data_IF_734871771056
#
_entry.id   IF_734871771056
#
_cell.length_a   1.000
_cell.length_b   1.000
_cell.length_c   1.000
_cell.angle_alpha   90.00
_cell.angle_beta   90.00
_cell.angle_gamma   90.00
#
_symmetry.space_group_name_H-M   'P 1'
#
loop_
_entity.id
_entity.type
_entity.pdbx_description
1 polymer ?
#
# COMPACT_ATOMS: atom_id res chain seq x y z
N UNK A 1 14.27 8.15 -0.31
CA UNK A 1 13.70 7.25 -1.39
C UNK A 1 14.97 6.38 -1.27
N UNK A 2 14.10 5.13 -1.38
CA UNK A 2 14.88 3.93 -1.74
C UNK A 2 15.16 3.46 -3.34
N UNK A 3 16.61 4.37 -3.24
CA UNK A 3 16.91 3.64 -4.92
C UNK A 3 17.81 2.05 -4.67
N UNK A 4 16.81 1.24 -5.01
CA UNK A 4 17.61 0.06 -5.06
C UNK A 4 17.11 -0.85 -5.86
N UNK A 5 17.31 -1.89 -6.53
CA UNK A 5 16.79 -2.91 -7.51
C UNK A 5 15.59 -3.55 -6.92
N UNK A 6 14.75 -3.99 -7.65
CA UNK A 6 13.39 -4.36 -7.17
C UNK A 6 13.95 -5.76 -7.04
N UNK A 7 14.70 -6.05 -8.21
CA UNK A 7 14.56 -7.51 -7.69
C UNK A 7 16.04 -8.56 -7.21
N UNK A 8 16.96 -7.56 -7.24
CA UNK A 8 18.12 -8.02 -6.04
C UNK A 8 18.56 -7.18 -4.99
N UNK A 9 17.74 -6.03 -5.23
CA UNK A 9 18.12 -5.12 -3.62
C UNK A 9 19.71 -4.18 -3.78
N UNK A 10 20.72 -4.37 -5.02
CA UNK A 10 21.54 -3.61 -5.14
C UNK A 10 21.29 -1.97 -5.48
N UNK A 11 21.82 -0.80 -4.84
CA UNK A 11 21.35 0.07 -5.33
C UNK A 11 21.69 0.31 -6.32
N UNK A 12 20.71 1.25 -7.01
CA UNK A 12 20.73 1.87 -8.55
C UNK A 12 19.96 3.00 -8.61
N UNK A 13 20.66 4.03 -9.49
CA UNK A 13 19.61 5.14 -10.32
C UNK A 13 19.10 4.37 -11.49
N UNK A 14 19.42 3.64 -12.01
CA UNK A 14 18.61 3.47 -13.29
C UNK A 14 16.88 3.60 -13.19
N UNK A 15 16.06 3.69 -13.57
CA UNK A 15 14.50 3.89 -13.16
C UNK A 15 13.83 2.69 -14.67
N UNK A 16 12.70 2.58 -14.68
CA UNK A 16 12.14 2.20 -15.38
C UNK A 16 11.58 3.22 -16.39
N UNK A 17 12.08 3.45 -17.83
CA UNK A 17 11.93 4.58 -18.40
C UNK A 17 10.69 5.48 -19.25
N UNK A 18 9.77 3.85 -18.79
CA UNK A 18 8.34 4.57 -19.13
C UNK A 18 7.44 4.71 -17.66
N UNK A 19 7.12 3.71 -16.33
CA UNK A 19 6.78 4.39 -15.64
C UNK A 19 7.29 5.68 -14.48
N UNK A 20 8.78 5.16 -14.64
CA UNK A 20 9.57 6.02 -13.93
C UNK A 20 9.43 5.91 -12.00
N UNK A 21 8.55 4.60 -11.62
CA UNK A 21 8.60 4.61 -10.60
C UNK A 21 9.35 3.39 -9.88
N UNK A 22 10.03 3.03 -10.63
CA UNK A 22 11.06 1.46 -10.04
C UNK A 22 12.23 1.73 -10.78
N UNK A 23 13.04 0.92 -9.85
CA UNK A 23 14.36 1.25 -9.54
C UNK A 23 14.83 -0.64 -10.30
N UNK A 24 16.04 -0.65 -11.13
CA UNK A 24 16.65 -1.97 -11.81
C UNK A 24 17.71 -1.86 -11.82
N UNK A 25 18.70 -2.50 -11.85
CA UNK A 25 20.28 -2.43 -12.20
C UNK A 25 20.63 -2.99 -14.02
N UNK A 26 19.60 -3.71 -14.08
CA UNK A 26 20.08 -4.09 -15.43
C UNK A 26 18.93 -4.26 -16.45
N UNK A 27 18.59 -4.71 -17.59
CA UNK A 27 17.51 -4.80 -18.54
C UNK A 27 16.83 -6.38 -18.02
N UNK A 28 17.62 -7.11 -17.56
CA UNK A 28 17.67 -8.36 -17.06
C UNK A 28 16.78 -8.42 -16.03
N UNK A 29 16.88 -7.55 -15.16
CA UNK A 29 15.69 -7.49 -13.49
C UNK A 29 14.51 -7.04 -14.28
N UNK A 30 14.47 -6.34 -15.25
CA UNK A 30 13.14 -5.75 -16.27
C UNK A 30 12.69 -6.73 -16.99
N UNK A 31 13.24 -7.21 -17.41
CA UNK A 31 12.80 -8.74 -17.86
C UNK A 31 11.90 -9.70 -17.26
N UNK A 32 12.83 -9.85 -15.85
CA UNK A 32 12.25 -10.73 -15.31
C UNK A 32 10.79 -10.56 -14.23
N UNK A 33 11.13 -8.72 -13.74
CA UNK A 33 10.07 -8.31 -13.11
C UNK A 33 8.66 -8.01 -14.32
N UNK A 34 9.07 -8.16 -16.01
CA UNK A 34 8.05 -7.75 -16.76
C UNK A 34 6.60 -8.57 -16.58
N UNK A 35 6.59 -9.31 -16.30
CA UNK A 35 5.02 -9.75 -15.94
C UNK A 35 4.63 -9.85 -15.11
N UNK A 36 5.17 -9.37 -13.98
CA UNK A 36 4.37 -8.55 -12.86
C UNK A 36 4.10 -6.84 -13.44
N UNK A 37 5.10 -6.60 -13.51
CA UNK A 37 5.26 -5.03 -13.29
C UNK A 37 4.79 -4.14 -14.91
N UNK A 38 4.25 -5.02 -16.10
CA UNK A 38 3.77 -4.76 -17.14
C UNK A 38 2.12 -3.79 -17.22
N UNK A 39 1.39 -4.33 -16.23
CA UNK A 39 0.37 -3.97 -15.61
C UNK A 39 0.24 -2.36 -15.05
N UNK A 40 1.13 -2.64 -13.99
CA UNK A 40 1.49 -1.18 -13.21
C UNK A 40 1.85 -0.31 -14.13
N UNK A 41 2.95 -0.40 -14.80
CA UNK A 41 3.94 0.29 -15.70
C UNK A 41 2.92 0.89 -16.51
N UNK A 42 1.95 0.28 -17.41
CA UNK A 42 0.77 0.86 -18.29
C UNK A 42 0.19 1.66 -17.78
N UNK A 43 -0.41 1.72 -16.58
CA UNK A 43 -1.34 2.04 -15.88
C UNK A 43 -0.77 3.92 -14.97
N UNK A 44 0.18 3.50 -14.63
CA UNK A 44 1.07 4.55 -14.09
C UNK A 44 1.73 5.45 -14.98
N UNK A 45 1.98 5.37 -16.13
CA UNK A 45 2.65 6.04 -17.58
C UNK A 45 1.28 6.72 -17.80
N UNK A 46 0.33 6.46 -17.82
CA UNK A 46 -1.04 6.59 -18.70
C UNK A 46 -1.38 7.89 -17.93
N UNK A 47 -1.47 7.48 -16.10
CA UNK A 47 -1.89 8.85 -14.99
C UNK A 47 -1.08 10.24 -15.12
N UNK A 48 0.46 9.95 -15.40
CA UNK A 48 1.07 11.42 -15.85
C UNK A 48 1.25 11.60 -14.21
N UNK A 49 0.95 13.02 -13.77
CA UNK A 49 0.91 13.97 -12.78
C UNK A 49 0.27 12.91 -11.36
N UNK A 50 -1.49 12.15 -12.05
CA UNK A 50 -2.23 12.06 -11.36
C UNK A 50 -1.66 10.62 -10.87
N UNK A 51 -0.87 10.72 -10.05
CA UNK A 51 -0.28 9.37 -8.47
C UNK A 51 -0.01 10.06 -7.71
N UNK A 52 -0.44 9.18 -6.22
CA UNK A 52 0.06 9.28 -5.29
C UNK A 52 1.51 8.00 -4.98
N UNK A 53 2.21 8.59 -3.84
CA UNK A 53 2.86 7.85 -3.35
C UNK A 53 2.21 7.17 -2.19
N UNK A 54 2.08 5.75 -2.31
CA UNK A 54 1.88 4.68 -1.75
C UNK A 54 2.72 3.55 -1.05
N UNK A 55 2.20 3.31 0.45
CA UNK A 55 3.47 2.09 1.24
C UNK A 55 3.02 0.86 0.61
N UNK A 56 3.41 0.04 -0.11
CA UNK A 56 3.04 -1.04 -0.78
C UNK A 56 3.51 -2.63 0.15
N UNK A 57 3.07 -3.51 1.16
CA UNK A 57 3.19 -4.44 1.69
C UNK A 57 2.66 -5.44 1.34
N UNK A 58 3.36 -6.08 -0.14
CA UNK A 58 3.47 -6.93 -0.75
C UNK A 58 3.43 -8.27 -0.44
N UNK A 59 2.50 -8.88 -0.88
CA UNK A 59 2.10 -10.78 0.20
C UNK A 59 3.64 -11.42 -0.39
N UNK A 60 4.04 -11.32 -1.63
CA UNK A 60 5.24 -12.50 -2.04
C UNK A 60 6.19 -11.41 -1.39
N UNK A 61 6.25 -10.58 -1.45
CA UNK A 61 7.61 -9.58 -1.04
C UNK A 61 8.07 -9.40 0.31
N UNK A 62 9.27 -9.27 0.99
CA UNK A 62 9.78 -9.33 2.43
C UNK A 62 9.63 -8.15 2.99
N UNK A 63 9.21 -6.99 2.16
CA UNK A 63 10.06 -5.65 2.48
C UNK A 63 8.80 -4.71 1.95
N UNK A 64 8.54 -3.90 2.29
CA UNK A 64 7.24 -2.68 2.03
C UNK A 64 8.47 -1.58 1.43
N UNK A 65 7.71 -0.66 0.44
CA UNK A 65 7.94 -0.18 -0.63
C UNK A 65 7.10 0.87 -0.71
N UNK A 66 7.63 1.83 -1.35
CA UNK A 66 6.84 2.57 -2.38
C UNK A 66 6.51 2.53 -3.79
N UNK A 67 4.71 3.26 -3.93
CA UNK A 67 4.84 2.58 -5.58
C UNK A 67 4.04 4.03 -5.53
N UNK A 68 3.82 4.07 -6.79
CA UNK A 68 2.79 5.09 -7.36
C UNK A 68 1.45 4.57 -7.84
N UNK A 69 0.57 5.31 -7.06
CA UNK A 69 -0.84 4.65 -6.64
C UNK A 69 -1.74 5.73 -7.54
N UNK A 70 -2.23 5.26 -9.17
CA UNK A 70 -2.79 6.20 -9.58
C UNK A 70 -4.31 6.45 -9.77
N UNK A 71 -4.93 7.83 -9.73
CA UNK A 71 -5.92 7.85 -9.31
C UNK A 71 -6.84 8.84 -10.40
N UNK A 72 -8.31 9.11 -10.47
CA UNK A 72 -8.55 10.57 -11.05
C UNK A 72 -9.73 10.45 -10.10
N UNK A 73 -10.30 11.71 -10.48
CA UNK A 73 -12.07 12.47 -9.98
C UNK A 73 -12.72 11.22 -10.53
N UNK A 74 -13.88 11.14 -9.82
CA UNK A 74 -14.92 10.45 -9.86
C UNK A 74 -15.85 10.96 -10.63
N UNK A 75 -16.98 10.72 -11.75
CA UNK A 75 -17.78 11.61 -12.10
C UNK A 75 -18.24 12.23 -11.48
N UNK A 76 -18.48 13.37 -11.42
CA UNK A 76 -19.86 14.43 -10.85
C UNK A 76 -21.11 14.46 -11.10
N UNK A 77 -22.08 14.07 -10.60
CA UNK A 77 -23.05 14.23 -10.76
C UNK A 77 -23.56 15.71 -9.84
N UNK A 78 -24.47 16.29 -10.28
CA UNK A 78 -24.90 17.92 -9.59
C UNK A 78 -25.43 17.64 -8.53
N UNK A 79 -24.62 17.79 -7.83
CA UNK A 79 -24.48 18.12 -5.97
C UNK A 79 -23.64 17.13 -5.06
N UNK A 80 -23.00 16.39 -5.74
CA UNK A 80 -21.90 15.40 -5.48
C UNK A 80 -20.71 16.17 -5.06
N UNK A 81 -19.58 15.84 -3.60
CA UNK A 81 -18.56 16.46 -3.52
C UNK A 81 -17.64 15.24 -4.66
N UNK A 82 -16.41 16.07 -4.85
CA UNK A 82 -15.66 15.65 -5.81
C UNK A 82 -14.87 14.95 -5.07
N UNK A 83 -14.89 12.94 -5.53
CA UNK A 83 -13.77 12.44 -4.57
C UNK A 83 -12.77 11.61 -5.31
N UNK A 84 -11.37 11.43 -4.89
CA UNK A 84 -10.48 10.54 -5.59
C UNK A 84 -10.62 9.48 -5.38
N UNK A 85 -11.22 8.52 -6.90
CA UNK A 85 -11.41 7.30 -6.89
C UNK A 85 -9.41 6.63 -7.85
N UNK A 86 -9.39 6.14 -6.39
CA UNK A 86 -7.84 5.38 -6.31
C UNK A 86 -7.92 4.15 -7.86
N UNK A 87 -6.64 3.76 -8.48
CA UNK A 87 -6.63 2.81 -9.22
C UNK A 87 -5.74 1.58 -8.73
N UNK A 88 -6.20 1.11 -8.11
CA UNK A 88 -5.54 -0.19 -7.41
C UNK A 88 -5.57 -1.56 -7.53
N UNK A 89 -6.68 -1.74 -8.63
CA UNK A 89 -6.69 -2.86 -9.73
C UNK A 89 -5.28 -4.03 -9.71
N UNK A 90 -3.70 -3.20 -9.90
CA UNK A 90 -2.38 -3.39 -10.30
C UNK A 90 -2.39 -4.42 -8.89
N UNK A 91 -2.84 -4.29 -7.94
CA UNK A 91 -2.63 -4.97 -6.86
C UNK A 91 -3.71 -5.77 -5.95
N UNK A 92 -5.24 -5.53 -6.45
CA UNK A 92 -6.20 -6.24 -6.39
C UNK A 92 -6.72 -7.02 -7.61
N UNK A 93 -6.38 -7.91 -7.80
CA UNK A 93 -6.66 -8.47 -8.81
C UNK A 93 -7.19 -9.91 -8.87
N UNK A 94 -7.84 -10.63 -7.69
CA UNK A 94 -8.59 -11.43 -7.39
C UNK A 94 -9.60 -11.37 -8.24
N UNK A 95 -10.42 -12.79 -8.28
CA UNK A 95 -12.38 -13.05 -8.78
C UNK A 95 -12.62 -12.06 -7.54
N UNK A 96 -13.00 -12.53 -6.47
CA UNK A 96 -13.57 -12.06 -4.83
C UNK A 96 -13.25 -11.43 -4.56
N UNK A 97 -13.29 -10.24 -4.69
CA UNK A 97 -12.55 -9.16 -3.68
C UNK A 97 -13.46 -7.96 -3.37
N UNK A 98 -13.19 -7.84 -1.73
CA UNK A 98 -13.51 -6.58 -1.29
C UNK A 98 -12.95 -5.40 -0.65
N UNK A 99 -12.29 -4.73 -1.49
CA UNK A 99 -11.61 -3.76 -0.83
C UNK A 99 -12.23 -2.73 0.24
N UNK A 100 -11.53 -2.87 1.42
CA UNK A 100 -12.08 -1.83 2.86
C UNK A 100 -10.72 -1.32 2.80
N UNK A 101 -11.38 -0.06 3.75
CA UNK A 101 -10.20 1.04 3.94
C UNK A 101 -10.25 0.78 5.84
N UNK A 102 -9.13 0.67 6.52
CA UNK A 102 -8.99 0.16 7.84
C UNK A 102 -8.16 2.36 8.01
N UNK A 103 -8.43 3.04 8.83
CA UNK A 103 -7.98 3.95 9.76
C UNK A 103 -6.99 3.93 10.68
N UNK A 104 -5.68 4.36 10.60
CA UNK A 104 -4.68 4.52 11.47
C UNK A 104 -4.39 6.04 11.95
N UNK A 105 -4.92 6.50 13.34
CA UNK A 105 -4.47 8.04 13.62
C UNK A 105 -3.39 8.02 14.54
N UNK A 106 -2.96 6.36 15.07
CA UNK A 106 -2.62 6.53 16.10
C UNK A 106 -1.17 5.63 16.05
N UNK A 107 -0.16 5.74 17.18
CA UNK A 107 0.80 4.76 16.66
C UNK A 107 0.57 3.82 17.40
N UNK A 108 0.23 2.75 16.23
CA UNK A 108 -0.25 1.43 16.76
C UNK A 108 -1.84 1.19 17.03
N UNK A 109 -2.54 0.59 17.10
CA UNK A 109 -4.06 0.10 17.53
C UNK A 109 -4.78 0.40 18.88
N UNK A 110 -3.21 0.12 19.76
CA UNK A 110 -2.91 0.02 21.38
C UNK A 110 -2.69 0.93 21.72
N UNK A 111 -3.63 2.26 22.27
CA UNK A 111 -3.43 3.91 22.94
C UNK A 111 -1.95 3.98 22.87
N UNK A 112 -1.52 4.10 21.46
CA UNK A 112 -0.02 4.86 21.25
C UNK A 112 -0.81 6.32 20.86
N UNK A 113 0.31 7.27 21.06
CA UNK A 113 0.27 8.76 20.68
C UNK A 113 -0.67 8.98 19.34
N UNK A 114 -1.33 9.63 19.09
CA UNK A 114 -2.16 10.60 18.00
C UNK A 114 -0.78 10.63 17.23
N UNK A 115 -1.13 10.46 15.73
CA UNK A 115 -0.23 10.80 14.46
C UNK A 115 -0.11 12.28 14.20
N UNK A 116 -0.97 13.06 14.55
CA UNK A 116 -2.13 14.51 14.08
C UNK A 116 -2.13 14.27 12.11
N UNK A 117 -2.16 13.18 11.63
CA UNK A 117 -2.77 12.82 10.45
C UNK A 117 -3.03 11.57 10.42
N UNK A 118 -4.35 11.21 9.32
CA UNK A 118 -4.86 9.80 9.34
C UNK A 118 -4.19 9.39 8.02
N UNK A 119 -3.92 8.03 8.29
CA UNK A 119 -3.62 6.79 7.51
C UNK A 119 -4.61 6.04 6.94
N UNK A 120 -4.78 5.77 5.54
CA UNK A 120 -6.01 5.16 4.99
C UNK A 120 -5.52 3.78 4.87
N UNK A 121 -5.29 2.79 5.51
CA UNK A 121 -5.18 1.07 4.97
C UNK A 121 -5.88 0.19 4.12
N UNK A 122 -5.83 0.52 2.56
CA UNK A 122 -6.52 -0.32 1.82
C UNK A 122 -5.99 -2.24 1.77
N UNK A 123 -6.67 -2.87 2.10
CA UNK A 123 -6.70 -4.19 2.20
C UNK A 123 -8.14 -4.89 1.59
N UNK A 124 -7.73 -6.34 1.32
CA UNK A 124 -9.05 -7.48 0.82
C UNK A 124 -9.94 -7.49 1.98
N UNK A 125 -10.99 -7.38 2.39
CA UNK A 125 -11.66 -8.01 3.57
C UNK A 125 -12.16 -9.52 3.26
N UNK A 126 -12.22 -10.02 1.88
CA UNK A 126 -12.37 -11.27 1.30
C UNK A 126 -10.99 -12.02 1.60
N UNK A 127 -9.84 -11.61 2.14
CA UNK A 127 -8.90 -12.21 1.96
C UNK A 127 -8.29 -13.86 2.53
N UNK A 128 -9.25 -13.68 4.19
CA UNK A 128 -9.52 -15.26 4.46
C UNK A 128 -10.49 -16.06 3.84
N UNK A 129 -11.36 -15.69 2.75
CA UNK A 129 -12.26 -17.03 2.36
C UNK A 129 -11.39 -17.22 0.32
N UNK A 130 -11.01 -16.15 0.40
CA UNK A 130 -10.69 -16.34 -1.61
C UNK A 130 -9.24 -16.82 -1.63
N UNK A 131 -8.55 -17.44 -0.81
CA UNK A 131 -7.49 -18.22 -0.96
C UNK A 131 -5.76 -16.98 -1.05
N UNK A 132 -6.13 -16.05 -0.40
CA UNK A 132 -5.26 -15.31 -1.04
C UNK A 132 -3.81 -15.55 0.20
N UNK A 133 -2.74 -15.18 -0.60
CA UNK A 133 -1.72 -15.86 0.07
C UNK A 133 -1.07 -14.78 1.15
N UNK A 134 -0.67 -15.57 2.53
CA UNK A 134 -0.41 -14.89 3.69
C UNK A 134 0.96 -13.83 3.17
N UNK A 135 0.24 -12.77 3.83
CA UNK A 135 1.33 -11.58 3.42
C UNK A 135 2.66 -11.79 4.34
N UNK A 136 3.72 -12.00 3.18
CA UNK A 136 5.26 -12.22 3.82
C UNK A 136 6.15 -10.91 4.11
N UNK A 137 5.66 -10.00 3.62
CA UNK A 137 6.19 -9.08 3.82
C UNK A 137 5.38 -8.07 5.53
N UNK A 138 4.41 -8.51 6.17
CA UNK A 138 3.80 -8.00 7.21
C UNK A 138 4.51 -9.20 8.18
N UNK A 139 4.63 -10.36 7.93
CA UNK A 139 5.43 -11.27 8.62
C UNK A 139 6.80 -10.84 9.59
N UNK A 140 7.20 -10.47 7.76
CA UNK A 140 9.01 -10.46 8.28
C UNK A 140 8.89 -8.71 8.64
N UNK A 141 8.74 -7.81 8.68
CA UNK A 141 8.38 -6.78 8.95
C UNK A 141 8.43 -6.56 10.67
N UNK A 142 7.03 -7.11 11.18
CA UNK A 142 6.45 -7.75 12.37
C UNK A 142 7.18 -8.66 13.23
N UNK A 143 8.72 -9.32 12.39
CA UNK A 143 9.43 -10.51 13.06
C UNK A 143 8.04 -11.48 13.59
N UNK A 144 6.94 -11.52 12.63
CA UNK A 144 6.15 -13.01 13.37
C UNK A 144 5.41 -12.59 14.68
N UNK A 145 5.08 -10.90 15.38
CA UNK A 145 4.82 -10.71 15.99
C UNK A 145 3.39 -9.92 16.02
N UNK A 146 2.70 -10.82 14.94
CA UNK A 146 1.74 -10.41 14.24
C UNK A 146 1.05 -11.80 15.11
N UNK A 147 -0.75 -11.25 15.43
CA UNK A 147 -1.16 -12.38 15.63
C UNK A 147 -2.39 -12.25 14.52
N UNK A 148 -2.87 -11.42 13.98
CA UNK A 148 -4.05 -11.87 13.20
C UNK A 148 -2.97 -12.01 11.50
N UNK A 149 -3.72 -12.98 10.95
CA UNK A 149 -3.01 -13.08 9.73
C UNK A 149 -3.20 -13.12 8.35
N UNK A 150 -2.94 -11.60 8.46
CA UNK A 150 -2.68 -10.60 6.94
C UNK A 150 -2.30 -11.49 5.98
N UNK A 151 -3.26 -11.16 4.98
CA UNK A 151 -3.31 -11.85 3.45
C UNK A 151 -3.63 -10.75 2.55
N UNK A 152 -2.81 -11.46 1.50
CA UNK A 152 -3.26 -10.89 -0.06
C UNK A 152 -2.62 -9.32 -0.05
N UNK A 153 -2.36 -8.26 -0.83
CA UNK A 153 -1.50 -6.91 -0.87
C UNK A 153 -2.25 -6.35 -0.29
N UNK A 154 -1.79 -5.29 0.79
CA UNK A 154 -2.05 -4.06 1.91
C UNK A 154 -1.03 -2.80 1.29
N UNK A 155 -2.07 -1.63 0.65
CA UNK A 155 -1.74 -0.52 0.36
C UNK A 155 -2.38 0.84 1.59
N UNK A 156 -1.07 1.54 1.83
CA UNK A 156 -1.18 2.73 2.89
C UNK A 156 -1.11 3.95 2.19
N UNK A 157 -1.75 4.81 2.32
CA UNK A 157 -1.53 6.73 2.31
C UNK A 157 -2.19 7.23 3.02
N UNK A 158 -1.64 8.58 3.07
CA UNK A 158 -2.87 9.57 3.86
C UNK A 158 -3.86 10.00 3.32
N UNK A 159 -4.28 10.01 4.07
CA UNK A 159 -5.89 10.59 3.63
C UNK A 159 -6.53 12.57 4.61
N UNK A 160 -6.64 13.75 3.39
CA UNK A 160 -6.83 15.04 4.02
C UNK A 160 -8.16 15.19 4.88
N UNK A 161 -8.71 14.15 5.54
CA UNK A 161 -9.36 14.32 6.15
C UNK A 161 -10.01 12.82 7.09
N UNK A 162 -11.18 12.75 8.03
CA UNK A 162 -11.69 11.01 7.98
C UNK A 162 -12.65 10.88 7.45
N UNK A 163 -12.52 9.79 6.18
CA UNK A 163 -13.25 9.49 5.59
C UNK A 163 -13.74 10.24 4.70
N UNK A 164 -12.78 11.01 3.91
CA UNK A 164 -12.92 12.36 3.01
C UNK A 164 -12.83 11.98 1.37
N UNK A 165 -12.52 10.56 1.11
CA UNK A 165 -12.31 10.57 -0.51
C UNK A 165 -11.13 11.34 -0.94
N UNK A 166 -10.28 11.99 -0.07
CA UNK A 166 -9.40 13.26 -0.57
C UNK A 166 -7.92 12.49 0.10
N UNK A 167 -7.13 12.19 -0.92
CA UNK A 167 -5.77 11.25 -0.51
C UNK A 167 -5.01 12.66 -0.59
N UNK A 168 -3.29 12.04 0.14
CA UNK A 168 -2.02 12.43 0.11
C UNK A 168 -1.13 11.39 -0.45
N UNK A 169 -0.07 12.18 -0.48
CA UNK A 169 1.31 10.99 -0.70
C UNK A 169 2.02 10.51 0.36
N UNK A 170 2.09 9.17 0.76
CA UNK A 170 2.55 8.45 1.77
C UNK A 170 4.00 9.22 2.26
N UNK A 171 5.31 8.93 3.20
CA UNK A 171 5.67 9.36 3.67
C UNK A 171 6.60 8.13 4.43
N UNK A 172 7.12 7.77 3.40
CA UNK A 172 7.77 6.69 4.35
C UNK A 172 8.36 6.22 5.39
N UNK A 173 9.50 7.10 5.59
CA UNK A 173 10.24 7.70 6.82
C UNK A 173 9.50 8.09 7.87
N UNK A 174 7.98 8.56 8.11
CA UNK A 174 7.11 9.00 8.75
C UNK A 174 5.86 8.05 9.50
N UNK A 175 5.65 7.26 8.00
CA UNK A 175 4.45 6.72 8.41
C UNK A 175 4.37 5.24 8.46
N UNK A 176 5.60 4.22 8.13
CA UNK A 176 6.10 2.99 8.08
C UNK A 176 5.93 2.58 9.60
N UNK A 177 6.63 3.24 10.34
CA UNK A 177 6.70 2.61 11.78
C UNK A 177 5.56 2.48 12.29
N UNK A 178 4.48 3.67 12.54
CA UNK A 178 3.48 3.36 12.87
C UNK A 178 2.83 2.12 12.47
N UNK A 179 2.47 2.39 11.24
CA UNK A 179 1.46 0.85 10.29
C UNK A 179 2.26 -0.55 10.98
N UNK A 180 3.54 -0.21 10.99
CA UNK A 180 4.07 -1.67 10.98
C UNK A 180 3.85 -1.90 12.57
N UNK A 181 3.66 -0.83 13.80
CA UNK A 181 3.18 -1.22 14.96
C UNK A 181 1.76 -1.53 15.02
N UNK A 182 0.60 -1.33 14.27
CA UNK A 182 -0.75 -1.78 14.01
C UNK A 182 -0.53 -2.95 13.83
N UNK A 183 -0.16 -3.46 12.37
CA UNK A 183 0.00 -4.78 12.15
C UNK A 183 0.17 -5.25 13.67
N UNK A 184 1.51 -5.43 14.28
CA UNK A 184 1.62 -6.28 15.71
C UNK A 184 0.64 -5.71 16.83
N UNK A 185 -0.16 -4.69 16.64
CA UNK A 185 -1.14 -4.69 17.89
C UNK A 185 -2.58 -5.22 17.35
N UNK A 186 -2.69 -5.21 15.91
CA UNK A 186 -4.14 -5.57 15.63
C UNK A 186 -4.27 -7.51 15.86
N UNK A 187 -5.29 -7.64 17.05
CA UNK A 187 -5.96 -8.54 16.98
C UNK A 187 -5.22 -9.17 18.53
N UNK A 188 -4.44 -8.59 19.10
CA UNK A 188 -4.17 -8.76 20.20
C UNK A 188 -4.94 -7.92 20.96
N UNK A 189 -6.03 -8.28 21.89
CA UNK A 189 -7.06 -7.82 22.19
C UNK A 189 -7.11 -6.53 23.13
N UNK A 190 -8.20 -5.96 22.39
CA UNK A 190 -8.46 -4.50 23.06
C UNK A 190 -8.58 -4.82 24.69
N UNK A 191 -7.54 -4.84 25.50
CA UNK A 191 -8.07 -5.29 27.05
C UNK A 191 -8.52 -4.38 27.49
N UNK A 192 -9.69 -4.99 27.81
CA UNK A 192 -11.10 -4.14 27.62
C UNK A 192 -11.73 -2.72 28.32
N UNK A 193 -11.88 -2.04 28.02
CA UNK A 193 -12.70 -1.39 28.57
C UNK A 193 -13.94 -1.79 28.82
N UNK A 194 -14.03 -2.72 29.99
CA UNK A 194 -15.73 -2.81 30.76
C UNK A 194 -16.11 -1.81 31.14
#
# INVERSE_FOLDING_TARGET
>A
MNTTCLVCDIPTSTKCARCKSVYYCSKAHIAQDWLTHKAYCKRVSAAGINTFDAILFGANETKPRLIKLPWSYAPRDVGDASWQKLDYEPWFDGKDHCIRAMYVQRFGCLNGPPLGRTLVVLYDDYFSINGSPINRCIQTVTRGNDVHPWAGNILALREQGMASDLYNDAVMEEDLAPLIRYFEDYGKGQVGAR
#
